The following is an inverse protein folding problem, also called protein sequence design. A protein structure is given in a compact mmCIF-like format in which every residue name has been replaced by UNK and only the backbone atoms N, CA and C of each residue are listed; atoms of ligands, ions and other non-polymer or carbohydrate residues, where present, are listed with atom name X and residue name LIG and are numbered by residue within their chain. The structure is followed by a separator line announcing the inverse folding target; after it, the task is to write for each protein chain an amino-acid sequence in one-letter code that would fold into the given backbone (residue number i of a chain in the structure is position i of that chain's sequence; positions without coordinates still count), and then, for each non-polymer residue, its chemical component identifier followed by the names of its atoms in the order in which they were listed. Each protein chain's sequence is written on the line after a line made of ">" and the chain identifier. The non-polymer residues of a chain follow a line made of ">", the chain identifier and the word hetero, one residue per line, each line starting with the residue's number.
data_IF_346461138633
#
_entry.id   IF_346461138633
#
_cell.length_a   1.000
_cell.length_b   1.000
_cell.length_c   1.000
_cell.angle_alpha   90.00
_cell.angle_beta   90.00
_cell.angle_gamma   90.00
#
_symmetry.space_group_name_H-M   'P 1'
#
loop_
_entity.id
_entity.type
_entity.pdbx_description
1 polymer ?
#
# COMPACT_ATOMS: atom_id res chain seq x y z
N UNK A 1 17.72 -33.67 13.80
CA UNK A 1 17.66 -32.72 12.93
C UNK A 1 16.22 -32.11 12.45
N UNK A 2 16.34 -30.70 12.83
CA UNK A 2 15.26 -30.39 12.56
C UNK A 2 15.10 -29.49 11.59
N UNK A 3 13.57 -29.40 11.26
CA UNK A 3 12.95 -29.14 10.14
C UNK A 3 13.59 -27.90 9.66
N UNK A 4 14.09 -27.60 8.58
CA UNK A 4 14.46 -26.27 8.01
C UNK A 4 13.05 -25.72 7.75
N UNK A 5 11.97 -26.22 7.38
CA UNK A 5 10.88 -25.75 6.51
C UNK A 5 9.72 -26.06 7.94
N UNK A 6 9.57 -25.40 8.25
CA UNK A 6 8.23 -24.81 9.39
C UNK A 6 7.27 -24.27 8.15
N UNK A 7 6.12 -25.21 8.45
CA UNK A 7 5.05 -25.24 7.44
C UNK A 7 4.30 -24.44 8.42
N UNK A 8 3.45 -22.67 8.13
CA UNK A 8 3.06 -22.09 8.86
C UNK A 8 1.84 -22.66 9.29
N UNK A 9 0.96 -23.55 8.69
CA UNK A 9 0.09 -24.41 9.29
C UNK A 9 -0.54 -24.78 10.60
N UNK A 10 1.15 -25.18 11.13
CA UNK A 10 1.29 -25.16 12.86
C UNK A 10 1.41 -24.49 13.56
N UNK A 11 1.54 -22.75 12.99
CA UNK A 11 1.76 -22.36 14.42
C UNK A 11 0.86 -21.61 14.29
N UNK A 12 -0.49 -21.10 13.94
CA UNK A 12 -1.58 -20.04 14.34
C UNK A 12 -2.96 -20.90 14.44
N UNK A 13 -3.40 -21.39 15.83
CA UNK A 13 -4.48 -22.16 16.42
C UNK A 13 -5.61 -21.60 15.74
N UNK A 14 -5.93 -22.13 14.12
CA UNK A 14 -6.98 -21.64 13.61
C UNK A 14 -8.45 -22.70 14.07
N UNK A 15 -8.11 -23.73 15.22
CA UNK A 15 -9.43 -24.25 15.92
C UNK A 15 -10.29 -23.02 16.58
N UNK A 16 -9.66 -21.90 16.74
CA UNK A 16 -10.71 -20.93 17.32
C UNK A 16 -11.48 -20.24 16.12
N UNK A 17 -11.59 -20.71 14.96
CA UNK A 17 -12.31 -20.48 13.95
C UNK A 17 -13.61 -21.64 12.99
N UNK A 18 -13.90 -22.34 14.47
CA UNK A 18 -15.14 -22.97 14.13
C UNK A 18 -16.25 -22.74 14.07
N UNK A 19 -15.97 -21.22 14.04
CA UNK A 19 -17.57 -20.42 13.63
C UNK A 19 -17.80 -20.07 12.33
N UNK A 20 -16.34 -20.48 11.44
CA UNK A 20 -16.38 -20.31 9.99
C UNK A 20 -16.81 -21.33 9.06
N UNK A 21 -17.90 -22.12 9.01
CA UNK A 21 -17.50 -23.97 8.67
C UNK A 21 -17.77 -23.70 6.95
N UNK A 22 -16.81 -24.84 6.36
CA UNK A 22 -16.42 -24.47 5.13
C UNK A 22 -15.40 -23.38 4.57
N UNK A 23 -14.55 -23.08 5.29
CA UNK A 23 -13.90 -22.03 4.92
C UNK A 23 -12.23 -22.06 5.68
N UNK A 24 -11.77 -23.89 5.56
CA UNK A 24 -10.85 -24.23 6.35
C UNK A 24 -9.76 -24.35 5.46
N UNK A 25 -9.59 -24.57 4.14
CA UNK A 25 -9.10 -24.24 3.60
C UNK A 25 -8.60 -22.82 2.98
N UNK A 26 -9.70 -21.88 3.21
CA UNK A 26 -8.77 -20.43 2.77
C UNK A 26 -8.69 -19.57 4.02
N UNK A 27 -8.75 -20.50 5.14
CA UNK A 27 -8.05 -19.70 6.24
C UNK A 27 -6.55 -20.19 6.62
N UNK A 28 -6.42 -21.43 6.11
CA UNK A 28 -5.37 -22.21 5.90
C UNK A 28 -4.00 -21.30 4.73
N UNK A 29 -4.48 -21.22 3.66
CA UNK A 29 -3.73 -20.41 2.92
C UNK A 29 -3.75 -18.97 3.03
N UNK A 30 -4.56 -18.14 3.44
CA UNK A 30 -4.09 -16.88 4.02
C UNK A 30 -3.42 -16.68 5.23
N UNK A 31 -3.69 -17.57 6.06
CA UNK A 31 -2.72 -17.33 7.44
C UNK A 31 -1.21 -18.19 6.91
N UNK A 32 -0.94 -19.00 6.21
CA UNK A 32 0.55 -19.35 5.12
C UNK A 32 0.92 -18.05 4.60
N UNK A 33 -0.07 -17.18 3.88
CA UNK A 33 0.13 -16.21 2.64
C UNK A 33 0.76 -14.27 3.90
N UNK A 34 -0.18 -14.47 5.38
CA UNK A 34 0.48 -13.66 6.09
C UNK A 34 1.30 -14.08 7.20
N UNK A 35 2.00 -14.88 7.09
CA UNK A 35 3.07 -15.25 8.02
C UNK A 35 3.92 -14.85 7.88
N UNK A 36 4.84 -14.51 9.04
CA UNK A 36 5.90 -13.62 9.06
C UNK A 36 6.90 -13.92 7.94
N UNK A 37 7.28 -15.18 8.34
CA UNK A 37 8.14 -16.26 7.77
C UNK A 37 7.96 -16.40 6.27
N UNK A 38 7.05 -15.87 6.09
CA UNK A 38 6.60 -16.42 4.28
C UNK A 38 6.82 -15.45 3.47
N UNK A 39 7.16 -15.77 2.08
CA UNK A 39 7.81 -14.85 1.21
C UNK A 39 6.70 -13.70 1.40
N UNK A 40 7.11 -12.32 1.68
CA UNK A 40 5.99 -11.21 1.43
C UNK A 40 5.73 -11.18 0.51
N UNK A 41 4.09 -11.07 0.13
CA UNK A 41 3.27 -11.15 -0.56
C UNK A 41 2.60 -9.57 -0.16
N UNK A 42 3.25 -8.83 -1.03
CA UNK A 42 2.48 -7.30 -1.05
C UNK A 42 1.32 -6.57 -1.06
N UNK A 43 0.31 -7.60 -1.94
CA UNK A 43 -1.21 -7.30 -2.43
C UNK A 43 -1.50 -9.02 -2.50
N UNK A 44 -2.89 -8.81 -1.89
CA UNK A 44 -3.66 -10.00 -1.59
C UNK A 44 -4.80 -9.94 -1.61
N UNK A 45 -5.74 -10.28 -2.87
CA UNK A 45 -6.65 -10.32 -3.10
C UNK A 45 -8.06 -10.98 -2.74
N UNK A 46 -8.74 -10.86 -1.73
CA UNK A 46 -9.76 -12.33 -1.43
C UNK A 46 -11.04 -11.22 -2.46
N UNK A 47 -10.86 -12.33 -3.39
CA UNK A 47 -12.40 -12.11 -4.73
C UNK A 47 -13.32 -13.61 -4.45
N UNK A 48 -14.76 -13.48 -5.12
CA UNK A 48 -15.57 -14.21 -4.69
C UNK A 48 -16.83 -13.26 -4.95
N UNK A 49 -17.98 -14.11 -5.20
CA UNK A 49 -19.56 -13.43 -4.92
C UNK A 49 -19.79 -12.65 -3.67
N UNK A 50 -21.08 -12.08 -3.61
CA UNK A 50 -21.24 -11.60 -2.69
C UNK A 50 -21.93 -12.64 -1.85
N UNK A 51 -21.64 -12.25 -0.25
CA UNK A 51 -22.37 -13.49 0.61
C UNK A 51 -21.83 -14.37 1.28
N UNK A 52 -20.43 -14.73 0.19
CA UNK A 52 -19.21 -15.68 0.47
C UNK A 52 -18.83 -15.32 1.89
N UNK A 53 -18.75 -14.54 2.34
CA UNK A 53 -18.69 -14.35 4.03
C UNK A 53 -16.78 -14.15 3.88
N UNK A 54 -16.21 -13.38 2.64
CA UNK A 54 -14.81 -12.82 2.33
C UNK A 54 -14.37 -12.28 3.64
N UNK A 55 -15.00 -10.98 4.31
CA UNK A 55 -14.89 -9.95 5.28
C UNK A 55 -14.84 -10.61 6.43
N UNK A 56 -15.78 -11.53 6.27
CA UNK A 56 -15.98 -12.45 8.09
C UNK A 56 -14.57 -13.42 8.30
N UNK A 57 -14.09 -13.91 7.25
CA UNK A 57 -12.71 -14.44 7.29
C UNK A 57 -11.74 -13.57 7.62
N UNK A 58 -11.71 -12.72 6.47
CA UNK A 58 -10.78 -11.69 7.11
C UNK A 58 -10.53 -11.25 8.78
N UNK A 59 -12.19 -10.52 8.80
CA UNK A 59 -12.10 -9.95 10.20
C UNK A 59 -11.53 -11.01 11.31
N UNK A 60 -12.19 -12.19 11.01
CA UNK A 60 -11.97 -13.32 12.29
C UNK A 60 -10.33 -13.34 12.34
N UNK A 61 -9.65 -13.62 10.96
CA UNK A 61 -8.01 -14.62 10.89
C UNK A 61 -7.68 -13.41 11.63
N UNK A 62 -7.85 -12.15 10.89
CA UNK A 62 -6.43 -11.21 11.77
C UNK A 62 -6.19 -10.80 12.82
N UNK A 63 -7.24 -10.76 13.67
CA UNK A 63 -7.12 -10.60 15.28
C UNK A 63 -5.95 -11.92 15.91
N UNK A 64 -6.13 -12.80 15.20
CA UNK A 64 -5.42 -14.38 15.54
C UNK A 64 -4.12 -14.08 15.14
N UNK A 65 -3.91 -13.51 13.77
CA UNK A 65 -2.50 -13.72 13.18
C UNK A 65 -1.71 -12.55 14.09
N UNK A 66 -2.47 -11.41 14.65
CA UNK A 66 -1.70 -10.16 15.22
C UNK A 66 -1.07 -11.16 16.60
N UNK A 67 -2.27 -11.64 17.40
CA UNK A 67 -2.54 -11.86 18.96
C UNK A 67 -1.06 -13.26 18.71
N UNK A 68 -1.14 -13.78 17.83
CA UNK A 68 -0.27 -15.65 17.52
C UNK A 68 1.10 -14.34 17.58
N UNK A 69 1.71 -13.90 16.13
CA UNK A 69 2.84 -13.35 15.86
C UNK A 69 3.75 -12.17 17.29
N UNK A 70 2.59 -12.03 18.64
CA UNK A 70 2.79 -11.28 19.47
C UNK A 70 3.99 -12.35 20.38
N UNK A 71 3.42 -14.09 20.75
CA UNK A 71 3.69 -14.24 21.31
C UNK A 71 5.00 -15.72 21.17
N UNK A 72 5.21 -15.31 19.67
CA UNK A 72 6.53 -16.37 19.00
C UNK A 72 7.13 -15.78 18.56
N UNK A 73 7.45 -14.28 18.63
CA UNK A 73 8.32 -13.38 17.60
C UNK A 73 8.79 -12.16 18.90
N UNK A 74 9.73 -11.93 18.57
CA UNK A 74 10.34 -10.79 19.52
C UNK A 74 9.00 -9.75 19.14
N UNK A 75 9.25 -8.91 20.30
CA UNK A 75 8.14 -7.65 20.08
C UNK A 75 8.10 -6.76 18.85
N UNK A 76 8.88 -7.12 18.59
CA UNK A 76 9.42 -5.87 17.12
C UNK A 76 8.79 -6.45 15.85
N UNK A 77 8.55 -8.26 15.83
CA UNK A 77 7.68 -8.78 14.63
C UNK A 77 6.35 -8.71 14.59
N UNK A 78 5.67 -8.11 15.68
CA UNK A 78 4.24 -8.70 15.66
C UNK A 78 3.41 -7.85 14.23
N UNK A 79 2.83 -8.39 13.87
CA UNK A 79 1.64 -7.57 12.52
C UNK A 79 0.69 -7.17 13.30
N UNK A 80 0.57 -5.61 13.15
CA UNK A 80 -0.11 -5.02 12.88
C UNK A 80 -1.18 -4.56 11.87
N UNK A 81 -2.34 -4.54 11.80
CA UNK A 81 -3.37 -4.41 10.70
C UNK A 81 -4.62 -3.02 11.17
N UNK A 82 -5.11 -2.54 9.96
CA UNK A 82 -6.01 -1.87 9.97
C UNK A 82 -7.18 -2.12 9.36
N UNK A 83 -8.39 -2.32 9.41
CA UNK A 83 -10.18 -2.57 8.83
C UNK A 83 -10.38 -1.38 8.06
N UNK A 84 -10.52 -1.16 6.97
CA UNK A 84 -11.24 -0.09 6.17
C UNK A 84 -12.14 -0.84 5.48
N UNK A 85 -13.32 -0.60 5.73
CA UNK A 85 -14.66 -0.62 4.82
C UNK A 85 -14.84 0.75 3.85
N UNK A 86 -14.09 0.33 2.37
CA UNK A 86 -14.26 1.03 1.42
C UNK A 86 -15.41 1.78 0.46
N UNK A 87 -16.84 0.50 1.10
CA UNK A 87 -17.99 1.17 0.57
C UNK A 87 -18.81 2.03 1.56
N UNK A 88 -17.90 2.55 2.51
CA UNK A 88 -18.65 3.22 3.81
C UNK A 88 -18.13 4.73 3.32
N UNK A 89 -16.88 4.60 2.20
CA UNK A 89 -16.30 6.12 1.71
C UNK A 89 -16.61 6.30 0.65
N UNK A 90 -17.89 7.56 0.54
CA UNK A 90 -18.47 8.38 -0.52
C UNK A 90 -17.01 8.34 -1.57
N UNK A 91 -15.85 9.33 -1.32
CA UNK A 91 -15.22 9.47 -2.41
C UNK A 91 -13.67 8.98 -2.26
N UNK A 92 -12.75 9.13 -3.38
CA UNK A 92 -11.14 8.48 -2.96
C UNK A 92 -10.61 9.66 -1.70
N UNK A 93 -11.01 10.65 -1.56
CA UNK A 93 -10.40 11.56 -0.94
C UNK A 93 -11.52 10.98 1.08
N UNK A 94 -12.53 10.56 1.06
CA UNK A 94 -12.57 10.02 2.23
C UNK A 94 -11.90 8.83 2.35
N UNK A 95 -12.31 8.10 1.12
CA UNK A 95 -11.14 6.77 1.42
C UNK A 95 -9.63 7.20 2.08
N UNK A 96 -8.74 7.67 1.77
CA UNK A 96 -7.84 8.24 1.77
C UNK A 96 -7.55 8.66 3.25
N UNK A 97 -8.52 9.30 3.81
CA UNK A 97 -8.23 9.99 4.53
C UNK A 97 -8.75 8.86 5.58
N UNK A 98 -9.87 8.10 5.92
CA UNK A 98 -10.13 6.70 6.45
C UNK A 98 -8.79 5.88 6.91
N UNK A 99 -7.96 5.74 5.61
CA UNK A 99 -6.97 4.97 5.66
C UNK A 99 -5.97 5.24 6.32
N UNK A 100 -5.35 6.89 6.51
CA UNK A 100 -4.79 7.41 7.16
C UNK A 100 -5.30 6.92 8.45
N UNK A 101 -6.34 7.49 9.08
CA UNK A 101 -6.92 7.84 9.94
C UNK A 101 -6.77 6.45 11.03
N UNK A 102 -7.36 5.04 10.23
CA UNK A 102 -7.35 3.96 10.96
C UNK A 102 -5.84 3.04 10.54
N UNK A 103 -4.61 3.92 10.38
CA UNK A 103 -3.22 3.05 10.23
C UNK A 103 -2.94 3.71 11.61
N UNK A 104 -3.37 5.82 11.47
CA UNK A 104 -2.58 6.11 12.89
C UNK A 104 -3.01 5.42 14.53
N UNK A 105 -4.75 4.98 13.83
CA UNK A 105 -5.13 4.10 15.21
C UNK A 105 -4.24 3.06 15.74
N UNK A 106 -4.18 2.14 14.78
CA UNK A 106 -3.72 0.97 14.49
C UNK A 106 -2.17 1.02 15.33
N UNK A 107 -1.30 1.95 14.79
CA UNK A 107 0.01 1.84 15.27
C UNK A 107 0.10 2.95 16.89
N UNK A 108 -1.23 3.30 17.06
CA UNK A 108 -0.86 4.28 18.50
C UNK A 108 -0.25 5.54 18.56
N UNK A 109 -0.67 5.85 17.39
CA UNK A 109 0.27 7.20 17.14
C UNK A 109 -0.39 8.45 17.23
N UNK A 110 -0.12 9.09 18.81
CA UNK A 110 -1.03 10.03 18.81
C UNK A 110 -0.63 11.21 18.76
N UNK A 111 -0.17 11.90 17.63
CA UNK A 111 0.35 12.56 16.86
C UNK A 111 -0.93 13.41 15.86
N UNK A 112 -0.98 14.82 15.90
CA UNK A 112 -2.25 15.14 15.65
C UNK A 112 -2.12 15.07 14.30
N UNK A 113 -3.97 14.86 13.65
CA UNK A 113 -4.21 14.19 12.43
C UNK A 113 -3.75 14.27 11.63
N UNK A 114 -2.63 13.51 10.73
CA UNK A 114 -1.93 14.01 9.70
C UNK A 114 -2.65 14.97 8.55
N UNK A 115 -1.71 15.42 7.57
CA UNK A 115 -2.08 16.18 6.41
C UNK A 115 -3.55 15.68 5.87
N UNK A 116 -4.47 16.51 5.33
CA UNK A 116 -5.34 16.43 4.34
C UNK A 116 -4.70 15.72 3.19
N UNK A 117 -5.62 14.56 3.05
CA UNK A 117 -5.07 13.57 2.29
C UNK A 117 -6.18 13.34 1.51
N UNK A 118 -5.84 14.10 0.21
CA UNK A 118 -6.54 14.50 -1.06
C UNK A 118 -6.55 13.52 -2.41
N UNK A 119 -4.97 13.19 -2.35
CA UNK A 119 -4.66 11.96 -3.55
C UNK A 119 -3.85 10.74 -3.42
N UNK A 120 -3.49 9.94 -3.94
CA UNK A 120 -2.90 8.29 -3.85
C UNK A 120 -1.79 9.36 -3.46
N UNK A 121 -1.29 10.23 -3.99
CA UNK A 121 0.42 10.20 -3.51
C UNK A 121 0.66 11.21 -1.98
N UNK A 122 -0.45 11.63 -1.37
CA UNK A 122 -0.47 12.06 -0.15
C UNK A 122 -0.61 11.29 1.00
N UNK A 123 -1.39 9.76 0.01
CA UNK A 123 -1.32 8.80 1.19
C UNK A 123 0.06 8.07 1.08
N UNK A 124 0.81 7.99 -0.04
CA UNK A 124 1.70 7.35 0.07
C UNK A 124 2.77 7.83 1.09
N UNK A 125 2.65 8.99 1.27
CA UNK A 125 3.61 10.06 1.75
C UNK A 125 3.57 9.70 3.57
N UNK A 126 1.84 9.83 3.47
CA UNK A 126 1.58 9.47 4.99
C UNK A 126 1.85 8.66 5.49
N UNK A 127 1.73 7.20 4.88
CA UNK A 127 1.69 5.90 5.05
C UNK A 127 3.29 5.68 5.47
N UNK A 128 4.42 6.25 4.34
CA UNK A 128 5.73 6.24 4.59
C UNK A 128 6.22 6.77 5.82
N UNK A 129 5.74 7.85 5.93
CA UNK A 129 6.07 8.51 7.24
C UNK A 129 5.22 8.07 8.48
N UNK A 130 4.36 7.17 8.82
CA UNK A 130 3.85 6.73 10.24
C UNK A 130 4.47 4.97 10.07
N UNK A 131 4.72 4.40 9.06
CA UNK A 131 5.11 3.19 8.89
C UNK A 131 6.81 2.90 9.09
N UNK A 132 7.42 4.12 8.94
CA UNK A 132 9.13 3.76 9.47
C UNK A 132 9.28 3.98 11.26
N UNK A 133 8.01 4.48 12.05
CA UNK A 133 8.68 3.91 13.47
C UNK A 133 8.15 2.52 13.84
N UNK A 134 8.13 1.72 12.91
CA UNK A 134 7.90 0.34 13.21
C UNK A 134 9.37 -0.52 12.93
N UNK A 135 9.95 -0.83 13.73
CA UNK A 135 11.14 -1.18 13.57
C UNK A 135 11.45 -2.49 12.70
N UNK A 136 12.11 -2.20 11.79
CA UNK A 136 12.45 -3.87 10.77
C UNK A 136 12.70 -4.98 11.60
N UNK A 137 11.77 -6.11 11.42
CA UNK A 137 11.57 -6.78 10.23
C UNK A 137 9.81 -6.36 10.81
N UNK A 138 8.82 -5.30 11.26
CA UNK A 138 7.60 -5.29 11.50
C UNK A 138 6.59 -5.32 10.08
N UNK A 139 5.49 -5.99 10.07
CA UNK A 139 4.67 -6.03 8.88
C UNK A 139 3.46 -5.39 9.21
N UNK A 140 3.07 -4.83 8.22
CA UNK A 140 2.10 -4.38 8.24
C UNK A 140 0.57 -4.57 7.61
N UNK A 141 -0.67 -5.31 8.11
CA UNK A 141 -1.40 -5.35 7.25
C UNK A 141 -2.54 -4.37 7.10
N UNK A 142 -2.85 -3.81 5.46
CA UNK A 142 -3.93 -3.01 5.55
C UNK A 142 -5.42 -3.74 4.86
N UNK A 143 -6.28 -3.92 5.38
CA UNK A 143 -7.59 -4.37 5.09
C UNK A 143 -8.51 -3.77 4.87
N UNK A 144 -8.57 -3.58 3.05
CA UNK A 144 -9.81 -2.90 1.92
C UNK A 144 -10.78 -3.52 1.80
N UNK A 145 -11.63 -3.81 2.61
CA UNK A 145 -13.08 -4.17 2.98
C UNK A 145 -14.02 -3.68 1.68
N UNK A 146 -14.67 -4.35 0.22
CA UNK A 146 -15.27 -4.02 0.03
C UNK A 146 -14.53 -2.58 -1.32
N UNK A 147 -13.85 -2.94 -1.77
CA UNK A 147 -12.46 -2.07 -2.60
C UNK A 147 -13.46 -1.60 -4.00
N UNK A 148 -14.36 -3.11 -4.45
CA UNK A 148 -14.67 -2.96 -5.99
C UNK A 148 -16.19 -2.06 -5.37
N UNK A 149 -16.39 -1.72 -4.81
CA UNK A 149 -17.91 -1.20 -4.37
C UNK A 149 -17.99 0.54 -4.11
N UNK A 150 -17.05 1.07 -4.21
CA UNK A 150 -16.32 2.61 -4.39
C UNK A 150 -17.07 2.78 -5.60
N UNK A 151 -18.16 4.04 -5.21
CA UNK A 151 -18.85 4.55 -5.90
C UNK A 151 -18.05 5.30 -6.82
N UNK A 152 -17.58 6.30 -6.42
CA UNK A 152 -16.57 7.02 -7.27
C UNK A 152 -15.11 6.56 -7.97
N UNK A 153 -14.81 5.72 -7.82
CA UNK A 153 -13.73 4.93 -7.86
C UNK A 153 -13.44 5.55 -9.86
N UNK A 154 -12.04 6.26 -9.40
CA UNK A 154 -11.15 6.47 -11.09
C UNK A 154 -10.53 5.31 -11.24
N UNK A 155 -10.51 4.41 -12.63
CA UNK A 155 -10.19 3.10 -12.69
C UNK A 155 -8.65 2.96 -12.71
N UNK A 156 -7.85 3.83 -12.22
CA UNK A 156 -6.71 4.31 -11.80
C UNK A 156 -6.46 3.86 -10.28
N UNK A 157 -7.39 4.19 -8.83
CA UNK A 157 -7.30 3.82 -7.87
C UNK A 157 -7.04 2.35 -7.40
N UNK A 158 -7.85 1.05 -7.87
CA UNK A 158 -7.23 -0.10 -7.63
C UNK A 158 -5.65 -0.28 -8.26
N UNK A 159 -5.09 0.05 -8.99
CA UNK A 159 -3.81 -0.38 -9.65
C UNK A 159 -2.83 0.93 -8.63
N UNK A 160 -3.02 2.18 -8.29
CA UNK A 160 -2.63 2.94 -7.25
C UNK A 160 -2.56 2.15 -6.40
N UNK A 161 -3.37 1.94 -5.69
CA UNK A 161 -3.36 1.27 -4.17
C UNK A 161 -2.09 -0.11 -4.45
N UNK A 162 -2.56 -1.06 -5.54
CA UNK A 162 -1.71 -2.14 -5.63
C UNK A 162 -0.04 -1.98 -5.77
N UNK A 163 0.26 -0.87 -6.09
CA UNK A 163 1.38 -0.07 -6.34
C UNK A 163 2.24 0.48 -5.29
N UNK A 164 1.40 0.89 -4.25
CA UNK A 164 1.88 1.68 -2.59
C UNK A 164 2.51 0.89 -2.23
N UNK A 165 2.40 -0.31 -1.87
CA UNK A 165 3.30 -1.47 -1.10
C UNK A 165 4.88 -1.50 -2.05
N UNK A 166 4.75 -0.95 -2.98
CA UNK A 166 6.14 -1.23 -2.98
C UNK A 166 6.90 0.62 -3.38
N UNK A 167 6.49 1.50 -2.97
CA UNK A 167 6.22 3.00 -2.31
C UNK A 167 6.55 3.38 -1.20
N UNK A 168 6.04 2.83 -0.23
CA UNK A 168 6.16 3.29 1.20
C UNK A 168 7.04 1.80 1.65
N UNK A 169 7.06 1.29 1.24
CA UNK A 169 8.27 0.40 1.75
C UNK A 169 9.51 0.49 1.40
N UNK A 170 9.47 1.63 0.22
CA UNK A 170 11.42 2.09 0.01
C UNK A 170 11.90 3.26 0.83
N UNK A 171 11.35 3.52 2.17
CA UNK A 171 11.55 4.34 3.06
C UNK A 171 13.35 3.33 3.39
N UNK A 172 13.53 1.86 3.31
CA UNK A 172 14.42 1.44 3.77
C UNK A 172 15.60 2.05 3.50
N UNK A 173 15.76 2.52 1.88
CA UNK A 173 17.21 3.18 1.53
C UNK A 173 16.83 4.78 1.72
N UNK A 174 16.10 5.47 2.33
CA UNK A 174 16.63 6.74 2.82
C UNK A 174 16.90 6.99 3.58
N UNK A 175 18.67 7.44 3.53
CA UNK A 175 19.59 7.77 4.75
C UNK A 175 18.72 8.55 5.81
N UNK A 176 19.67 7.85 6.87
CA UNK A 176 19.48 8.51 8.48
C UNK A 176 19.59 10.34 7.70
N UNK A 177 17.71 11.21 8.41
CA UNK A 177 17.91 12.53 8.07
C UNK A 177 17.21 13.10 6.94
N UNK A 178 16.66 11.97 6.20
CA UNK A 178 15.75 12.74 5.11
C UNK A 178 13.98 13.45 5.37
N UNK A 179 14.51 14.81 5.52
CA UNK A 179 13.30 15.60 5.53
C UNK A 179 11.97 15.60 4.08
N UNK A 180 11.46 14.15 4.11
CA UNK A 180 10.53 13.80 3.14
C UNK A 180 8.96 14.61 3.62
N UNK A 181 9.11 15.10 4.32
CA UNK A 181 7.83 15.69 5.21
C UNK A 181 7.19 17.32 4.72
N UNK A 182 7.60 17.61 4.07
CA UNK A 182 7.23 19.36 3.46
C UNK A 182 6.67 19.65 2.10
N UNK A 183 6.78 18.96 1.63
CA UNK A 183 6.43 19.72 -0.10
C UNK A 183 5.16 18.73 -0.48
N UNK A 184 4.01 19.26 0.01
CA UNK A 184 2.24 19.18 -0.22
C UNK A 184 2.47 19.34 -1.67
N UNK A 185 3.18 20.17 -2.86
CA UNK A 185 2.64 20.43 -3.84
C UNK A 185 3.71 19.57 -4.82
N UNK A 186 4.95 19.30 -4.48
CA UNK A 186 6.16 18.50 -4.98
C UNK A 186 6.19 16.84 -4.98
N UNK A 187 5.37 16.76 -3.98
CA UNK A 187 4.83 15.04 -3.77
C UNK A 187 4.41 14.36 -4.73
N UNK A 188 3.07 15.33 -5.37
CA UNK A 188 2.38 14.75 -6.44
C UNK A 188 3.33 14.84 -7.91
N UNK A 189 4.05 15.15 -8.34
CA UNK A 189 4.89 15.76 -9.56
C UNK A 189 6.24 14.79 -8.91
N UNK A 190 6.68 14.35 -7.96
CA UNK A 190 7.59 13.34 -7.53
C UNK A 190 7.15 12.12 -7.95
N UNK A 191 5.90 11.92 -7.36
CA UNK A 191 5.04 10.51 -7.60
C UNK A 191 4.68 10.08 -9.27
N UNK A 192 4.32 11.02 -9.86
CA UNK A 192 4.31 10.57 -11.31
C UNK A 192 5.83 10.77 -12.07
N UNK A 193 6.81 11.15 -11.58
CA UNK A 193 8.23 11.16 -12.15
C UNK A 193 8.71 9.79 -11.28
N UNK A 194 8.27 8.78 -10.45
CA UNK A 194 8.43 8.04 -10.35
C UNK A 194 7.77 6.87 -10.77
N UNK A 195 6.26 6.96 -11.24
CA UNK A 195 5.38 6.35 -11.98
C UNK A 195 6.00 5.94 -13.00
N UNK A 196 6.02 6.93 -14.20
CA UNK A 196 6.67 7.06 -15.44
C UNK A 196 8.35 6.20 -15.32
N UNK A 197 9.00 6.47 -14.43
CA UNK A 197 10.26 5.48 -14.37
C UNK A 197 10.01 4.42 -13.82
N UNK A 198 9.07 4.04 -13.28
CA UNK A 198 9.04 2.42 -13.57
C UNK A 198 8.33 2.27 -14.45
N UNK A 199 7.37 2.97 -15.67
CA UNK A 199 6.79 2.08 -16.55
C UNK A 199 7.62 2.54 -17.71
N UNK A 200 9.33 3.22 -17.42
CA UNK A 200 10.15 3.03 -18.54
C UNK A 200 9.99 4.28 -19.31
N UNK A 201 8.63 5.26 -19.57
CA UNK A 201 8.55 6.23 -19.80
C UNK A 201 9.46 7.31 -19.73
N UNK A 202 10.17 7.20 -18.41
CA UNK A 202 11.17 8.57 -18.09
C UNK A 202 12.26 7.64 -17.52
N UNK A 203 13.34 7.91 -18.28
CA UNK A 203 14.46 7.45 -18.20
C UNK A 203 15.48 8.16 -17.07
N UNK A 204 16.23 8.17 -15.91
CA UNK A 204 17.11 9.57 -15.50
C UNK A 204 18.43 9.25 -16.31
N UNK A 205 18.76 10.55 -17.03
CA UNK A 205 20.39 10.62 -17.11
C UNK A 205 21.40 11.53 -16.15
N UNK A 206 21.81 10.74 -16.06
CA UNK A 206 23.32 11.06 -15.29
C UNK A 206 23.51 10.48 -12.99
N UNK A 207 24.30 10.56 -12.72
CA UNK A 207 24.08 10.33 -11.44
C UNK A 207 23.71 11.52 -10.10
N UNK A 208 22.15 11.28 -9.67
CA UNK A 208 21.87 11.95 -8.64
C UNK A 208 20.18 11.40 -8.66
N UNK A 209 19.51 11.68 -7.38
CA UNK A 209 18.91 11.35 -6.45
C UNK A 209 16.98 11.64 -7.72
N UNK A 210 16.64 10.70 -7.57
CA UNK A 210 14.75 10.97 -8.08
C UNK A 210 14.39 12.36 -7.37
N UNK A 211 14.31 12.74 -6.68
CA UNK A 211 13.95 14.26 -6.36
C UNK A 211 14.78 14.99 -6.51
N UNK A 212 15.89 14.82 -7.18
CA UNK A 212 16.59 16.34 -7.87
C UNK A 212 16.43 17.11 -8.90
N UNK A 213 15.55 18.12 -8.57
CA UNK A 213 15.04 19.11 -9.56
C UNK A 213 15.87 19.69 -10.60
N UNK A 214 16.95 19.63 -10.65
CA UNK A 214 17.94 19.74 -11.88
C UNK A 214 18.62 18.21 -12.88
N UNK A 215 18.33 17.40 -12.87
CA UNK A 215 18.80 16.33 -13.10
C UNK A 215 18.21 15.91 -14.16
N UNK A 216 18.83 15.43 -15.38
CA UNK A 216 18.33 15.37 -16.34
C UNK A 216 17.25 14.40 -16.48
N UNK A 217 16.53 13.82 -17.48
CA UNK A 217 15.47 12.92 -17.90
C UNK A 217 15.57 12.62 -19.48
N UNK A 218 15.34 11.45 -20.03
CA UNK A 218 14.58 10.89 -21.43
C UNK A 218 13.84 10.42 -21.27
N UNK A 219 13.10 10.83 -22.24
CA UNK A 219 11.61 10.02 -22.51
C UNK A 219 11.80 9.37 -23.44
N UNK A 220 11.22 8.00 -22.94
CA UNK A 220 11.08 6.95 -23.80
C UNK A 220 9.77 6.74 -24.14
N UNK A 221 9.07 7.84 -24.83
CA UNK A 221 7.70 7.79 -25.30
C UNK A 221 7.53 8.85 -26.56
N UNK A 222 7.13 8.17 -27.69
CA UNK A 222 6.72 8.66 -29.27
C UNK A 222 6.12 9.97 -28.90
N UNK A 223 6.57 11.06 -29.77
CA UNK A 223 6.13 12.11 -29.56
C UNK A 223 4.77 12.30 -29.61
N UNK A 224 3.63 11.19 -30.73
CA UNK A 224 2.41 10.99 -31.26
C UNK A 224 1.57 10.33 -30.39
N UNK A 225 2.59 9.78 -29.47
CA UNK A 225 1.81 9.35 -28.27
C UNK A 225 1.45 10.13 -27.50
N UNK A 226 2.68 10.83 -26.82
CA UNK A 226 2.53 12.01 -25.70
C UNK A 226 1.13 13.06 -26.64
N UNK A 227 1.59 13.48 -27.59
CA UNK A 227 0.24 14.31 -28.67
C UNK A 227 -1.15 13.79 -28.31
N UNK A 228 -1.34 12.61 -28.43
CA UNK A 228 -2.64 11.63 -28.25
C UNK A 228 -2.81 12.02 -27.01
N UNK A 229 -2.36 11.38 -25.91
CA UNK A 229 -2.63 11.46 -24.47
C UNK A 229 -3.36 12.94 -24.73
N UNK A 230 -2.43 13.93 -24.47
CA UNK A 230 -2.81 15.93 -24.26
C UNK A 230 -3.91 15.93 -25.07
N UNK A 231 -4.62 15.37 -26.49
CA UNK A 231 -5.44 16.06 -27.04
C UNK A 231 -6.78 14.93 -26.09
N UNK A 232 -6.85 13.86 -25.47
CA UNK A 232 -8.16 13.41 -25.46
C UNK A 232 -8.37 13.99 -23.90
N UNK A 233 -6.80 14.57 -22.96
CA UNK A 233 -7.13 15.19 -21.88
C UNK A 233 -7.43 16.56 -22.40
N UNK A 234 -7.71 17.31 -23.70
CA UNK A 234 -7.89 18.78 -23.29
C UNK A 234 -6.75 19.64 -23.38
N UNK A 235 -5.65 19.47 -23.42
CA UNK A 235 -3.95 19.71 -23.03
C UNK A 235 -3.31 19.57 -24.61
N UNK A 236 -3.14 20.55 -24.73
CA UNK A 236 -2.28 21.46 -26.20
C UNK A 236 -0.90 21.08 -25.60
N UNK A 237 -0.35 19.81 -25.52
CA UNK A 237 1.05 19.86 -24.73
C UNK A 237 1.86 20.53 -26.16
N UNK A 238 1.79 20.97 -27.37
CA UNK A 238 2.42 21.74 -27.84
C UNK A 238 2.66 23.18 -27.50
N UNK A 239 1.71 23.62 -26.63
CA UNK A 239 1.89 24.99 -26.07
C UNK A 239 2.80 25.27 -25.30
N UNK A 240 3.64 24.20 -24.53
CA UNK A 240 4.30 24.26 -23.63
C UNK A 240 5.79 23.50 -23.67
N UNK A 241 5.82 23.67 -25.27
CA UNK A 241 7.08 23.37 -25.39
C UNK A 241 8.02 24.42 -25.20
N UNK A 242 9.22 24.83 -24.41
CA UNK A 242 9.97 26.26 -24.78
C UNK A 242 11.04 25.44 -26.00
N UNK A 243 11.18 26.40 -26.75
CA UNK A 243 12.07 26.21 -27.87
C UNK A 243 13.52 26.08 -26.99
#
# INVERSE_FOLDING_TARGET
>A
MASLFHLAHDAIPLHDLQRLPGREHQLRALSTLLHPDAAPCRNIVLHGTEATGKSAVARALMPLVAAHTHTHTHERDAIKYAFVKASQCITGRHLFERIVAAVATALETHDDVGPRCETLAQLAVALATMLPAVAAPARFVLVLDGVDRQRDAPPTLLPGLARMSEIAVRGEWAPEGSSVGMAGLDGDVGMAMATLASLRLLVRVGSGDVTDRAGKWRINASWEVVRGIGRSLRVEVEEWLIE
#
